data_IF_914516963454
#
_entry.id   IF_914516963454
#
_cell.length_a   1.000
_cell.length_b   1.000
_cell.length_c   1.000
_cell.angle_alpha   90.00
_cell.angle_beta   90.00
_cell.angle_gamma   90.00
#
_symmetry.space_group_name_H-M   'P 1'
#
loop_
_entity.id
_entity.type
_entity.pdbx_description
1 polymer ?
#
# COMPACT_ATOMS: atom_id res chain seq x y z
N UNK A 1 -1.48 32.30 -6.56
CA UNK A 1 -0.81 31.67 -7.25
C UNK A 1 -0.01 31.38 -6.67
N UNK A 2 0.84 29.93 -6.48
CA UNK A 2 2.09 30.02 -6.19
C UNK A 2 3.08 29.26 -7.76
N UNK A 3 4.22 29.87 -7.87
CA UNK A 3 5.02 29.82 -9.45
C UNK A 3 5.50 28.39 -9.76
N UNK A 4 4.80 27.36 -8.95
CA UNK A 4 5.43 25.67 -8.81
C UNK A 4 3.97 25.05 -9.10
N UNK A 5 3.01 24.96 -10.04
CA UNK A 5 1.90 24.69 -10.35
C UNK A 5 1.97 22.91 -9.94
N UNK A 6 3.16 22.13 -10.39
CA UNK A 6 3.04 20.69 -9.65
C UNK A 6 3.46 20.43 -8.35
N UNK A 7 3.98 21.94 -7.42
CA UNK A 7 3.74 21.37 -5.73
C UNK A 7 2.63 21.98 -5.43
N UNK A 8 1.70 22.57 -5.78
CA UNK A 8 0.45 23.22 -5.23
C UNK A 8 -0.32 21.69 -5.21
N UNK A 9 -0.76 21.11 -6.85
CA UNK A 9 -1.03 20.14 -6.96
C UNK A 9 -0.76 18.95 -6.13
N UNK A 10 0.60 18.54 -5.44
CA UNK A 10 1.02 17.79 -4.17
C UNK A 10 0.64 18.14 -2.89
N UNK A 11 0.56 19.16 -2.99
CA UNK A 11 0.24 19.82 -1.16
C UNK A 11 -1.16 19.62 -1.15
N UNK A 12 -2.19 19.87 -2.64
CA UNK A 12 -3.41 19.61 -1.97
C UNK A 12 -3.91 18.26 -1.91
N UNK A 13 -3.41 17.38 -2.81
CA UNK A 13 -3.66 15.94 -2.94
C UNK A 13 -3.10 15.40 -1.47
N UNK A 14 -2.16 15.82 -1.10
CA UNK A 14 -1.57 15.40 0.46
C UNK A 14 -2.66 15.57 1.01
N UNK A 15 -3.08 17.29 1.40
CA UNK A 15 -4.08 17.63 2.67
C UNK A 15 -5.17 16.89 2.28
N UNK A 16 -5.42 16.43 1.06
CA UNK A 16 -7.25 15.94 1.15
C UNK A 16 -7.15 14.65 1.16
N UNK A 17 -6.32 14.12 1.01
CA UNK A 17 -6.21 12.59 0.78
C UNK A 17 -5.11 11.52 2.42
N UNK A 18 -4.76 13.10 3.56
CA UNK A 18 -4.01 12.70 4.47
C UNK A 18 -3.18 11.95 4.07
N UNK A 19 -2.00 12.06 2.84
CA UNK A 19 -0.83 11.12 2.34
C UNK A 19 0.40 12.11 3.04
N UNK A 20 1.08 10.62 3.41
CA UNK A 20 2.18 10.51 4.76
C UNK A 20 3.46 11.12 3.39
N UNK A 21 4.32 11.95 3.97
CA UNK A 21 5.71 12.24 3.24
C UNK A 21 5.78 10.66 2.35
N UNK A 22 5.85 9.70 2.53
CA UNK A 22 6.42 8.55 1.87
C UNK A 22 5.47 8.32 0.51
N UNK A 23 4.23 8.17 1.35
CA UNK A 23 3.41 8.38 -0.20
C UNK A 23 3.37 9.25 -1.59
N UNK A 24 3.78 10.50 -0.90
CA UNK A 24 3.93 11.38 -1.41
C UNK A 24 5.39 11.27 -3.05
N UNK A 25 6.35 10.83 -1.96
CA UNK A 25 7.49 9.79 -2.34
C UNK A 25 7.46 8.94 -3.63
N UNK A 26 6.35 8.02 -2.83
CA UNK A 26 6.04 7.15 -3.94
C UNK A 26 5.15 7.19 -5.45
N UNK A 27 4.20 8.16 -5.21
CA UNK A 27 3.68 9.05 -5.90
C UNK A 27 4.82 9.50 -7.54
N UNK A 28 5.66 10.29 -6.49
CA UNK A 28 6.80 10.63 -7.49
C UNK A 28 7.62 10.36 -8.42
N UNK A 29 8.49 8.67 -7.64
CA UNK A 29 8.90 8.06 -7.59
C UNK A 29 7.95 7.33 -9.04
N UNK A 30 6.90 6.72 -9.04
CA UNK A 30 5.81 6.41 -9.98
C UNK A 30 5.82 7.63 -11.62
N UNK A 31 5.91 8.40 -10.89
CA UNK A 31 5.85 9.63 -12.27
C UNK A 31 6.57 9.26 -13.46
N UNK A 32 8.12 9.23 -12.41
CA UNK A 32 9.29 9.47 -13.13
C UNK A 32 9.26 7.79 -13.99
N UNK A 33 8.75 6.50 -13.46
CA UNK A 33 8.39 5.83 -13.89
C UNK A 33 7.65 5.43 -15.50
N UNK A 34 6.69 6.31 -15.31
CA UNK A 34 5.71 6.43 -16.20
C UNK A 34 5.73 7.31 -17.55
N UNK A 35 6.89 8.39 -16.95
CA UNK A 35 6.87 9.26 -17.79
C UNK A 35 7.81 8.59 -19.37
N UNK A 36 8.24 9.37 -20.27
CA UNK A 36 8.69 9.05 -21.61
C UNK A 36 10.50 9.55 -21.20
N UNK A 37 10.91 9.90 -20.23
CA UNK A 37 12.52 9.91 -20.08
C UNK A 37 13.28 8.90 -20.50
N UNK A 38 13.98 9.16 -20.96
CA UNK A 38 15.52 8.26 -21.37
C UNK A 38 16.07 7.82 -20.03
N UNK A 39 16.49 6.50 -20.26
CA UNK A 39 17.13 5.22 -19.03
C UNK A 39 17.86 5.95 -18.36
N UNK A 40 18.98 6.76 -18.91
CA UNK A 40 20.24 7.64 -18.28
C UNK A 40 19.31 8.34 -17.31
N UNK A 41 18.37 9.37 -17.64
CA UNK A 41 17.43 9.92 -16.95
C UNK A 41 17.12 9.30 -15.34
N UNK A 42 15.93 8.04 -15.56
CA UNK A 42 15.56 7.73 -14.98
C UNK A 42 16.74 6.38 -13.69
N UNK A 43 17.64 6.33 -14.32
CA UNK A 43 19.00 5.76 -13.82
C UNK A 43 19.40 6.76 -12.64
N UNK A 44 19.95 7.80 -12.95
CA UNK A 44 19.98 9.32 -12.22
C UNK A 44 18.91 9.55 -10.75
N UNK A 45 17.39 9.67 -11.39
CA UNK A 45 16.94 9.74 -10.37
C UNK A 45 16.25 8.41 -9.46
N UNK A 46 16.46 7.15 -10.20
CA UNK A 46 15.44 6.11 -9.45
C UNK A 46 16.46 5.55 -8.68
N UNK A 47 17.69 5.22 -9.40
CA UNK A 47 19.24 4.71 -8.86
C UNK A 47 19.44 3.47 -10.30
N UNK A 48 20.64 3.18 -9.98
CA UNK A 48 20.92 2.01 -11.24
C UNK A 48 20.28 0.66 -11.86
N UNK A 49 19.79 0.35 -10.72
CA UNK A 49 19.01 -0.99 -10.83
C UNK A 49 17.05 -0.62 -10.69
N UNK A 50 16.79 0.83 -10.92
CA UNK A 50 15.35 0.82 -10.94
C UNK A 50 14.58 -0.10 -12.34
N UNK A 51 15.63 -0.48 -13.31
CA UNK A 51 14.77 -1.48 -14.15
C UNK A 51 14.76 -2.79 -13.59
N UNK A 52 15.53 -3.71 -12.35
CA UNK A 52 15.21 -4.70 -11.73
C UNK A 52 13.69 -4.91 -11.11
N UNK A 53 13.26 -3.85 -11.36
CA UNK A 53 11.38 -4.28 -10.59
C UNK A 53 11.51 -3.01 -8.87
N UNK A 54 10.20 -3.38 -8.77
CA UNK A 54 10.16 -2.19 -7.36
C UNK A 54 10.91 -2.85 -5.67
N UNK A 55 11.16 -3.82 -5.75
CA UNK A 55 12.48 -4.73 -4.72
C UNK A 55 13.61 -3.80 -4.91
N UNK A 56 14.12 -3.36 -6.07
CA UNK A 56 15.52 -2.87 -5.70
C UNK A 56 15.28 -0.96 -5.81
N UNK A 57 14.23 -0.72 -4.79
CA UNK A 57 14.11 0.62 -4.86
C UNK A 57 15.38 1.05 -3.96
N UNK A 58 15.83 2.15 -4.64
CA UNK A 58 17.15 3.20 -3.46
C UNK A 58 16.57 3.93 -2.90
N UNK A 59 16.15 3.37 -1.52
CA UNK A 59 15.62 4.96 -0.42
C UNK A 59 16.44 6.11 -0.48
N UNK A 60 17.94 6.15 -1.12
CA UNK A 60 18.62 7.09 -0.41
C UNK A 60 18.05 8.51 -2.04
N UNK A 61 17.40 7.77 -2.65
CA UNK A 61 17.36 8.64 -4.17
C UNK A 61 15.87 8.97 -4.37
N UNK A 62 14.93 7.68 -3.96
CA UNK A 62 13.69 7.99 -4.16
C UNK A 62 13.13 8.70 -2.34
N UNK A 63 13.62 8.00 -1.38
CA UNK A 63 12.63 8.28 -0.11
C UNK A 63 11.45 7.78 0.10
N UNK A 64 12.03 6.12 -0.66
CA UNK A 64 10.80 5.33 -0.36
C UNK A 64 11.17 4.68 0.10
N UNK A 65 11.21 3.76 1.21
CA UNK A 65 11.48 2.67 1.92
C UNK A 65 11.37 1.67 1.46
N UNK A 66 12.25 0.88 1.35
CA UNK A 66 12.29 -0.84 1.14
C UNK A 66 11.32 -1.64 1.52
N UNK A 67 10.56 -1.34 2.99
CA UNK A 67 9.81 -2.43 3.30
C UNK A 67 8.39 -1.92 2.58
N UNK A 68 8.10 -0.67 2.20
CA UNK A 68 6.85 -0.34 1.10
C UNK A 68 7.04 -0.79 -0.28
N UNK A 69 7.98 -0.86 -0.56
CA UNK A 69 8.28 -1.27 -1.72
C UNK A 69 8.18 -2.46 -2.46
N UNK A 70 8.49 -3.60 -1.15
CA UNK A 70 8.16 -5.07 -1.16
C UNK A 70 7.22 -5.35 -0.91
N UNK A 71 6.09 -4.64 0.04
CA UNK A 71 4.60 -5.16 0.04
C UNK A 71 3.85 -4.62 -1.57
N UNK A 72 4.28 -3.94 -2.22
CA UNK A 72 3.61 -3.49 -3.06
C UNK A 72 3.78 -4.89 -4.57
N UNK A 73 5.48 -5.14 -4.08
CA UNK A 73 5.29 -6.46 -5.42
C UNK A 73 5.04 -7.39 -4.77
N UNK A 74 5.18 -7.98 -3.60
CA UNK A 74 4.29 -9.07 -3.10
C UNK A 74 2.93 -9.07 -3.14
N UNK A 75 2.41 -8.01 -2.98
CA UNK A 75 1.00 -8.20 -3.19
C UNK A 75 0.15 -8.04 -4.69
N UNK A 76 0.77 -7.55 -5.79
CA UNK A 76 0.98 -7.50 -6.58
C UNK A 76 1.48 -9.33 -6.96
N UNK A 77 2.09 -9.80 -6.63
CA UNK A 77 2.79 -11.00 -7.53
C UNK A 77 1.75 -11.82 -6.67
N UNK A 78 0.74 -11.68 -5.20
CA UNK A 78 -0.18 -12.84 -4.73
C UNK A 78 -1.51 -12.22 -5.73
N UNK A 79 -1.54 -11.17 -5.78
CA UNK A 79 -2.71 -10.90 -6.85
C UNK A 79 -2.85 -11.38 -8.08
N UNK A 80 -1.66 -11.14 -8.87
CA UNK A 80 -1.64 -12.38 -10.04
C UNK A 80 -1.71 -13.21 -10.17
N UNK A 81 -0.86 -14.80 -9.22
CA UNK A 81 -1.10 -15.52 -8.80
C UNK A 81 -2.57 -16.12 -8.13
N UNK A 82 -2.94 -15.16 -7.50
CA UNK A 82 -4.74 -15.55 -7.31
C UNK A 82 -5.36 -15.58 -8.88
N UNK A 83 -5.21 -14.72 -9.65
CA UNK A 83 -6.11 -14.48 -11.02
C UNK A 83 -5.77 -16.08 -12.13
N UNK A 84 -4.50 -16.27 -11.79
CA UNK A 84 -4.00 -17.87 -12.53
C UNK A 84 -4.41 -18.73 -12.25
N UNK A 85 -4.67 -19.05 -10.82
CA UNK A 85 -5.14 -19.84 -9.74
C UNK A 85 -6.83 -20.48 -10.02
N UNK A 86 -7.63 -18.85 -10.34
CA UNK A 86 -9.10 -18.72 -10.59
C UNK A 86 -9.50 -19.31 -11.75
N UNK A 87 -8.21 -18.75 -12.98
CA UNK A 87 -8.36 -18.94 -14.31
C UNK A 87 -8.10 -20.31 -14.92
N UNK A 88 -7.30 -20.99 -13.62
CA UNK A 88 -7.29 -22.58 -14.08
C UNK A 88 -8.29 -23.39 -13.39
N UNK A 89 -9.24 -22.50 -13.28
CA UNK A 89 -10.92 -23.35 -12.52
C UNK A 89 -10.53 -23.63 -11.11
N UNK A 90 -9.43 -23.65 -10.09
CA UNK A 90 -9.54 -23.47 -8.58
C UNK A 90 -10.03 -22.62 -7.90
N UNK A 91 -10.94 -21.78 -8.15
CA UNK A 91 -11.55 -20.55 -7.51
C UNK A 91 -12.10 -21.16 -6.35
N UNK A 92 -12.66 -22.87 -6.08
CA UNK A 92 -13.68 -22.63 -4.76
C UNK A 92 -12.30 -23.29 -3.92
N UNK A 93 -11.26 -23.61 -4.60
CA UNK A 93 -10.24 -24.11 -3.17
C UNK A 93 -9.76 -22.90 -2.90
N UNK A 94 -9.72 -21.46 -3.65
CA UNK A 94 -9.09 -20.27 -3.15
C UNK A 94 -9.72 -19.83 -2.30
N UNK A 95 -11.74 -19.86 -2.93
CA UNK A 95 -12.61 -19.00 -2.07
C UNK A 95 -12.83 -19.71 -0.35
N UNK A 96 -12.23 -20.85 -0.39
CA UNK A 96 -12.51 -21.56 0.85
C UNK A 96 -11.69 -21.31 1.55
N UNK A 97 -10.24 -21.32 1.24
CA UNK A 97 -9.03 -21.13 2.08
C UNK A 97 -8.81 -19.44 2.50
N UNK A 98 -9.77 -18.45 1.49
CA UNK A 98 -9.78 -17.31 2.08
C UNK A 98 -10.66 -16.97 3.35
N UNK A 99 -11.80 -17.62 2.70
CA UNK A 99 -12.86 -17.86 3.92
C UNK A 99 -12.49 -18.14 5.22
N UNK A 100 -11.78 -19.31 5.13
CA UNK A 100 -10.80 -19.41 6.48
C UNK A 100 -9.90 -18.44 6.96
N UNK A 101 -9.03 -17.74 6.49
CA UNK A 101 -8.03 -16.63 6.76
C UNK A 101 -9.12 -15.45 7.52
N UNK A 102 -10.24 -15.24 6.27
CA UNK A 102 -10.92 -14.39 7.20
C UNK A 102 -11.85 -14.67 8.47
N UNK A 103 -12.08 -16.01 8.66
CA UNK A 103 -12.95 -16.33 9.56
C UNK A 103 -11.65 -16.05 11.22
N UNK A 104 -10.80 -16.93 10.62
CA UNK A 104 -9.45 -16.65 11.77
C UNK A 104 -9.57 -15.72 11.98
N UNK A 105 -8.89 -14.39 11.46
CA UNK A 105 -8.88 -13.35 11.16
C UNK A 105 -10.27 -12.31 12.33
N UNK A 106 -11.52 -12.73 12.03
CA UNK A 106 -12.52 -12.45 12.69
C UNK A 106 -11.98 -12.98 14.30
N UNK A 107 -12.25 -14.40 14.25
CA UNK A 107 -12.32 -14.94 15.42
C UNK A 107 -11.26 -14.60 16.63
N UNK A 108 -9.73 -13.99 16.04
CA UNK A 108 -8.93 -13.49 16.88
C UNK A 108 -9.62 -12.08 17.33
N UNK A 109 -10.25 -11.12 16.54
CA UNK A 109 -10.37 -9.95 17.39
C UNK A 109 -11.39 -10.44 18.08
N UNK A 110 -12.52 -10.96 17.99
CA UNK A 110 -13.51 -11.36 18.94
C UNK A 110 -13.09 -11.91 20.10
N UNK A 111 -12.19 -12.92 20.18
CA UNK A 111 -11.60 -13.67 21.27
C UNK A 111 -10.74 -12.54 22.18
N UNK A 112 -10.31 -11.54 21.09
CA UNK A 112 -9.24 -10.38 22.01
C UNK A 112 -10.30 -9.54 23.42
N UNK A 113 -11.32 -9.21 22.28
CA UNK A 113 -12.35 -8.46 22.69
C UNK A 113 -13.10 -9.23 23.71
N UNK A 114 -13.44 -10.01 23.74
CA UNK A 114 -14.41 -11.20 24.68
C UNK A 114 -13.47 -11.51 25.45
N UNK A 115 -12.19 -11.16 25.84
CA UNK A 115 -11.07 -11.45 27.22
C UNK A 115 -10.73 -10.31 27.72
N UNK A 116 -10.96 -9.49 27.30
CA UNK A 116 -10.22 -8.09 27.86
C UNK A 116 -11.78 -6.91 28.23
N UNK A 117 -12.94 -7.69 27.84
CA UNK A 117 -14.69 -6.69 27.69
C UNK A 117 -14.23 -5.95 29.20
N UNK A 118 -13.53 -6.59 29.91
CA UNK A 118 -14.09 -5.64 30.98
C UNK A 118 -12.71 -4.72 31.27
N UNK A 119 -12.09 -4.03 30.41
CA UNK A 119 -10.72 -3.03 29.99
C UNK A 119 -11.68 -1.81 29.34
N UNK A 120 -12.74 -2.49 28.42
CA UNK A 120 -13.65 -1.56 27.20
C UNK A 120 -14.34 -0.69 28.18
N UNK A 121 -14.20 0.87 28.72
CA UNK A 121 -14.99 1.74 29.32
C UNK A 121 -16.50 1.22 29.17
N UNK A 122 -17.42 1.35 29.96
CA UNK A 122 -18.42 1.71 29.56
C UNK A 122 -19.18 2.96 28.78
N UNK A 123 -19.50 2.36 27.62
CA UNK A 123 -20.07 3.41 26.69
C UNK A 123 -20.74 4.12 27.15
N UNK A 124 -20.95 5.92 26.96
CA UNK A 124 -21.42 6.72 27.37
C UNK A 124 -22.89 6.59 27.66
N UNK A 125 -23.31 7.09 28.45
CA UNK A 125 -24.73 7.12 28.27
C UNK A 125 -25.48 7.14 26.66
N UNK A 126 -26.85 6.16 26.39
CA UNK A 126 -27.37 6.69 24.76
C UNK A 126 -28.10 7.59 24.52
N UNK A 127 -27.71 8.71 25.53
CA UNK A 127 -28.11 10.04 25.56
C UNK A 127 -26.65 10.92 25.21
N UNK A 128 -25.44 10.65 24.68
CA UNK A 128 -24.59 11.01 24.02
C UNK A 128 -24.54 11.59 22.55
N UNK A 129 -25.23 11.37 22.07
CA UNK A 129 -25.51 11.50 20.25
C UNK A 129 -26.68 12.78 20.33
#
# INVERSE_FOLDING_TARGET
MSDDALLEEYSVARASFDLSMTDMSEIARNSILQSGFEDSWKKKWLGPNYSKGITHCDETKTHVPLIRAKFRAEHLAMEHLLVHLIAAGKGREVLQEMMVQFGLARDAHRNILLNSFSEVPSFPEQNQL
#
